data_IF_821125662982
#
_entry.id   IF_821125662982
#
_cell.length_a   1.000
_cell.length_b   1.000
_cell.length_c   1.000
_cell.angle_alpha   90.00
_cell.angle_beta   90.00
_cell.angle_gamma   90.00
#
_symmetry.space_group_name_H-M   'P 1'
#
loop_
_entity.id
_entity.type
_entity.pdbx_description
1 polymer ?
#
# COMPACT_ATOMS: atom_id res chain seq x y z
N UNK A 1 -8.47 -64.98 11.08
CA UNK A 1 -9.87 -65.20 11.47
C UNK A 1 -10.66 -64.90 12.60
N UNK A 2 -11.43 -63.70 12.93
CA UNK A 2 -12.40 -63.27 12.08
C UNK A 2 -13.31 -62.28 12.86
N UNK A 3 -13.40 -60.74 12.27
CA UNK A 3 -14.65 -60.10 12.62
C UNK A 3 -15.18 -60.39 14.17
N UNK A 4 -15.13 -58.98 14.72
CA UNK A 4 -16.71 -58.34 15.32
C UNK A 4 -16.10 -56.74 15.49
N UNK A 5 -16.29 -55.84 14.70
CA UNK A 5 -17.07 -54.22 14.89
C UNK A 5 -17.07 -53.42 16.15
N UNK A 6 -16.71 -53.02 17.13
CA UNK A 6 -16.87 -51.56 17.45
C UNK A 6 -16.45 -50.07 16.92
N UNK A 7 -17.04 -49.32 16.31
CA UNK A 7 -16.93 -48.14 16.42
C UNK A 7 -17.70 -46.99 17.35
N UNK A 8 -16.85 -46.26 17.80
CA UNK A 8 -17.11 -45.40 18.95
C UNK A 8 -18.41 -45.08 18.67
N UNK A 9 -19.43 -44.55 19.53
CA UNK A 9 -20.96 -44.04 19.31
C UNK A 9 -19.98 -42.32 19.17
N UNK A 10 -20.57 -41.59 18.15
CA UNK A 10 -21.06 -40.79 17.98
C UNK A 10 -22.03 -40.22 18.43
N UNK A 11 -22.58 -39.83 19.97
CA UNK A 11 -23.58 -38.74 20.51
C UNK A 11 -23.58 -37.76 20.21
N UNK A 12 -23.82 -37.38 18.89
CA UNK A 12 -24.57 -36.05 18.46
C UNK A 12 -25.94 -35.97 18.43
N UNK A 13 -26.16 -35.09 19.85
CA UNK A 13 -27.43 -34.96 19.65
C UNK A 13 -28.64 -34.30 18.41
N UNK A 14 -29.51 -34.43 18.63
CA UNK A 14 -30.62 -34.40 17.81
C UNK A 14 -30.88 -32.94 17.09
N UNK A 15 -31.34 -32.51 15.96
CA UNK A 15 -31.96 -31.58 15.34
C UNK A 15 -31.22 -30.28 15.09
N UNK A 16 -30.29 -30.81 13.77
CA UNK A 16 -30.65 -29.63 12.70
C UNK A 16 -29.33 -30.31 11.64
N UNK A 17 -28.99 -30.99 11.38
CA UNK A 17 -28.05 -31.56 10.27
C UNK A 17 -28.72 -30.36 8.90
N UNK A 18 -28.81 -29.54 8.66
CA UNK A 18 -28.11 -28.88 7.75
C UNK A 18 -26.72 -29.39 7.38
N UNK A 19 -26.49 -29.97 6.03
CA UNK A 19 -25.25 -30.44 5.25
C UNK A 19 -24.51 -29.03 5.90
N UNK A 20 -23.30 -29.81 6.34
CA UNK A 20 -22.55 -28.57 6.87
C UNK A 20 -21.78 -28.35 5.59
N UNK A 21 -22.65 -27.29 4.88
CA UNK A 21 -22.36 -26.34 3.73
C UNK A 21 -20.19 -26.55 3.60
N UNK A 22 -20.13 -27.55 3.31
CA UNK A 22 -18.40 -27.28 2.86
C UNK A 22 -17.70 -25.75 2.41
N UNK A 23 -17.73 -24.98 3.83
CA UNK A 23 -17.65 -23.47 3.98
C UNK A 23 -16.90 -22.87 2.51
N UNK A 24 -17.73 -22.16 1.27
CA UNK A 24 -17.99 -22.63 0.07
C UNK A 24 -16.68 -20.98 -0.12
N UNK A 25 -15.65 -21.11 0.08
CA UNK A 25 -14.97 -19.57 0.06
C UNK A 25 -15.04 -18.97 -1.00
N UNK A 26 -15.41 -17.85 -1.12
CA UNK A 26 -15.61 -16.55 -2.39
C UNK A 26 -13.92 -16.83 -3.07
N UNK A 27 -14.49 -16.65 -4.68
CA UNK A 27 -13.27 -16.68 -5.95
C UNK A 27 -11.74 -15.66 -5.09
N UNK A 28 -12.21 -14.77 -4.64
CA UNK A 28 -11.25 -13.51 -4.35
C UNK A 28 -10.15 -14.12 -2.89
N UNK A 29 -10.68 -15.03 -2.24
CA UNK A 29 -10.28 -15.36 -0.96
C UNK A 29 -9.54 -16.93 -1.61
N UNK A 30 -9.78 -17.32 -2.63
CA UNK A 30 -8.55 -18.00 -3.22
C UNK A 30 -7.18 -17.58 -4.09
N UNK A 31 -7.93 -16.32 -4.83
CA UNK A 31 -7.14 -15.43 -5.49
C UNK A 31 -5.99 -14.89 -4.82
N UNK A 32 -6.75 -14.54 -2.73
CA UNK A 32 -5.48 -14.08 -1.87
C UNK A 32 -4.60 -15.14 -1.37
N UNK A 33 -4.90 -16.20 -1.21
CA UNK A 33 -3.69 -17.69 -0.77
C UNK A 33 -2.73 -17.99 -1.64
N UNK A 34 -3.36 -17.90 -2.71
CA UNK A 34 -2.44 -18.15 -4.30
C UNK A 34 -1.22 -16.94 -3.80
N UNK A 35 -1.52 -15.45 -4.14
CA UNK A 35 -1.09 -14.16 -3.56
C UNK A 35 0.34 -14.50 -2.43
N UNK A 36 -0.52 -15.22 -1.74
CA UNK A 36 0.83 -15.26 -0.71
C UNK A 36 1.40 -16.39 -0.89
N UNK A 37 1.49 -17.35 -1.21
CA UNK A 37 2.43 -18.20 -1.91
C UNK A 37 3.30 -18.15 -3.17
N UNK A 38 3.93 -16.75 -2.97
CA UNK A 38 4.60 -16.48 -4.04
C UNK A 38 5.57 -17.19 -5.05
N UNK A 39 6.77 -17.79 -3.91
CA UNK A 39 7.76 -19.03 -4.25
C UNK A 39 6.91 -19.80 -5.05
N UNK A 40 6.03 -20.24 -4.98
CA UNK A 40 5.32 -21.18 -5.95
C UNK A 40 5.58 -21.57 -7.31
N UNK A 41 5.71 -22.23 -8.07
CA UNK A 41 6.65 -22.70 -9.29
C UNK A 41 5.46 -21.44 -10.45
N UNK A 42 3.92 -21.91 -10.20
CA UNK A 42 2.89 -20.70 -11.03
C UNK A 42 3.22 -19.52 -10.79
N UNK A 43 3.06 -19.33 -9.58
CA UNK A 43 3.43 -17.61 -9.39
C UNK A 43 4.56 -16.87 -9.71
N UNK A 44 5.35 -17.37 -9.53
CA UNK A 44 7.30 -17.47 -9.81
C UNK A 44 7.25 -17.01 -11.36
N UNK A 45 6.44 -18.48 -12.17
CA UNK A 45 6.28 -18.31 -13.71
C UNK A 45 5.51 -16.98 -14.16
N UNK A 46 4.36 -16.63 -13.46
CA UNK A 46 3.69 -15.42 -13.80
C UNK A 46 3.83 -14.15 -13.49
N UNK A 47 4.53 -14.14 -12.67
CA UNK A 47 5.47 -13.19 -11.94
C UNK A 47 6.62 -12.89 -13.28
N UNK A 48 7.68 -13.94 -13.93
CA UNK A 48 8.34 -13.66 -14.70
C UNK A 48 8.14 -13.09 -15.71
N UNK A 49 7.17 -13.83 -16.30
CA UNK A 49 6.35 -13.00 -17.76
C UNK A 49 6.25 -11.87 -17.47
N UNK A 50 5.56 -11.53 -16.65
CA UNK A 50 4.61 -9.87 -16.30
C UNK A 50 5.85 -8.96 -16.31
N UNK A 51 6.54 -9.72 -15.38
CA UNK A 51 7.96 -8.43 -15.47
C UNK A 51 8.31 -8.24 -16.25
N UNK A 52 8.90 -9.16 -17.23
CA UNK A 52 9.30 -8.75 -19.07
C UNK A 52 8.16 -7.84 -19.75
N UNK A 53 6.72 -7.98 -19.43
CA UNK A 53 6.14 -6.94 -20.38
C UNK A 53 6.20 -5.74 -20.03
N UNK A 54 6.31 -5.44 -18.17
CA UNK A 54 6.86 -4.47 -17.26
C UNK A 54 7.69 -3.62 -17.54
N UNK A 55 8.69 -4.16 -18.08
CA UNK A 55 10.10 -3.71 -18.73
C UNK A 55 9.89 -3.27 -19.98
N UNK A 56 9.03 -3.55 -21.12
CA UNK A 56 9.22 -3.04 -21.94
C UNK A 56 8.29 -1.62 -21.66
N UNK A 57 7.27 -1.41 -21.00
CA UNK A 57 6.07 -0.55 -20.80
C UNK A 57 6.99 1.02 -20.37
N UNK A 58 6.50 1.85 -20.47
CA UNK A 58 6.42 3.41 -20.33
C UNK A 58 6.93 3.15 -18.69
N UNK A 59 7.63 4.10 -18.28
CA UNK A 59 8.07 4.58 -15.95
C UNK A 59 6.35 4.39 -15.89
N UNK A 60 5.71 5.26 -16.04
CA UNK A 60 4.45 5.46 -15.46
C UNK A 60 3.27 5.54 -16.93
N UNK A 61 2.41 4.25 -16.26
CA UNK A 61 1.27 4.12 -18.20
C UNK A 61 0.14 3.38 -17.22
N UNK A 62 -0.88 4.20 -18.28
CA UNK A 62 -2.10 3.53 -17.39
C UNK A 62 -2.80 2.05 -17.70
N UNK A 63 -3.21 1.56 -16.65
CA UNK A 63 -3.63 0.17 -16.70
C UNK A 63 -5.03 0.31 -17.38
N UNK A 64 -5.75 -0.90 -17.66
CA UNK A 64 -7.03 -0.62 -18.32
C UNK A 64 -7.95 -1.51 -17.20
N UNK A 65 -7.49 -2.38 -16.32
CA UNK A 65 -7.50 -3.15 -15.16
C UNK A 65 -6.70 -3.33 -14.36
N UNK A 66 -6.99 -3.65 -13.26
CA UNK A 66 -5.93 -3.88 -12.19
C UNK A 66 -5.54 -5.53 -12.06
N UNK A 67 -4.25 -5.38 -12.06
CA UNK A 67 -3.48 -7.05 -12.07
C UNK A 67 -3.91 -7.76 -10.82
N UNK A 68 -4.38 -7.33 -10.22
CA UNK A 68 -4.82 -7.91 -8.88
C UNK A 68 -5.82 -7.51 -8.05
N UNK A 69 -7.25 -7.93 -8.46
CA UNK A 69 -8.68 -7.57 -8.38
C UNK A 69 -9.26 -7.74 -7.09
N UNK A 70 -8.46 -9.25 -6.20
CA UNK A 70 -8.29 -9.38 -4.90
C UNK A 70 -7.71 -8.13 -4.03
N UNK A 71 -6.67 -7.41 -4.42
CA UNK A 71 -5.74 -6.48 -3.71
C UNK A 71 -6.71 -5.53 -3.88
N UNK A 72 -6.93 -4.73 -5.09
CA UNK A 72 -7.15 -3.59 -5.56
C UNK A 72 -8.52 -3.21 -4.47
N UNK A 73 -9.35 -4.20 -4.55
CA UNK A 73 -10.73 -4.33 -3.92
C UNK A 73 -10.89 -3.64 -2.01
N UNK A 74 -9.60 -4.77 -1.62
CA UNK A 74 -9.48 -4.35 -0.67
C UNK A 74 -8.61 -3.04 0.10
N UNK A 75 -8.27 -2.48 -0.75
CA UNK A 75 -7.65 -1.25 -0.73
C UNK A 75 -8.87 -0.05 -1.18
N UNK A 76 -10.26 -0.43 -1.47
CA UNK A 76 -11.25 0.61 -1.99
C UNK A 76 -11.34 0.28 -3.52
N UNK A 77 -10.73 0.25 -4.40
CA UNK A 77 -11.11 -0.15 -5.95
C UNK A 77 -12.31 -0.64 -5.93
N UNK A 78 -13.23 -0.04 -6.88
CA UNK A 78 -14.61 -0.19 -7.55
C UNK A 78 -14.32 -0.15 -9.00
N UNK A 79 -14.97 -1.25 -9.76
CA UNK A 79 -15.14 -1.59 -11.18
C UNK A 79 -15.81 -0.41 -11.63
N UNK A 80 -16.39 1.01 -11.25
CA UNK A 80 -16.91 2.09 -11.96
C UNK A 80 -16.47 2.70 -12.38
N UNK A 81 -17.09 4.11 -13.62
CA UNK A 81 -16.38 5.12 -14.04
C UNK A 81 -15.42 5.86 -12.89
N UNK A 82 -14.75 6.36 -13.06
CA UNK A 82 -13.98 7.41 -12.47
C UNK A 82 -12.94 7.09 -11.10
N UNK A 83 -13.24 5.66 -11.25
CA UNK A 83 -11.62 5.14 -10.62
C UNK A 83 -10.67 4.73 -12.04
N UNK A 84 -9.51 4.85 -11.78
CA UNK A 84 -8.50 4.94 -12.68
C UNK A 84 -7.19 3.97 -11.89
N UNK A 85 -6.52 3.06 -12.48
CA UNK A 85 -5.62 2.71 -12.28
C UNK A 85 -4.05 2.78 -13.15
N UNK A 86 -3.00 3.56 -12.29
CA UNK A 86 -1.56 3.68 -12.89
C UNK A 86 -0.76 2.59 -12.22
N UNK A 87 0.36 1.89 -13.10
CA UNK A 87 1.36 1.12 -13.15
C UNK A 87 2.09 2.07 -12.88
N UNK A 88 3.58 1.98 -12.52
CA UNK A 88 4.54 2.79 -11.91
C UNK A 88 5.90 1.86 -11.57
N UNK A 89 7.04 1.89 -12.68
CA UNK A 89 8.20 1.42 -12.15
C UNK A 89 9.17 2.55 -11.31
N UNK A 90 9.90 2.30 -9.82
CA UNK A 90 10.43 2.77 -9.00
C UNK A 90 11.67 2.34 -8.70
N UNK A 91 12.94 2.53 -8.91
CA UNK A 91 14.19 2.15 -8.95
C UNK A 91 14.04 1.46 -7.06
N UNK A 92 14.85 -0.03 -7.24
CA UNK A 92 15.42 -0.39 -6.13
C UNK A 92 16.50 0.45 -5.42
N UNK A 93 16.80 0.09 -4.63
CA UNK A 93 18.62 0.44 -3.92
C UNK A 93 18.20 1.69 -2.83
N UNK A 94 19.32 2.22 -2.25
CA UNK A 94 19.43 3.45 -1.66
C UNK A 94 19.12 4.58 -2.22
N UNK A 95 19.04 6.24 -1.63
CA UNK A 95 19.93 7.09 -2.30
C UNK A 95 20.62 7.46 -2.41
N UNK A 96 21.69 8.18 -2.82
CA UNK A 96 22.97 8.53 -3.38
C UNK A 96 22.52 10.04 -2.90
N UNK A 97 23.66 10.68 -1.63
CA UNK A 97 23.33 11.87 -1.28
C UNK A 97 23.75 12.75 -2.82
N UNK A 98 23.29 13.80 -2.99
CA UNK A 98 23.72 14.65 -3.79
C UNK A 98 24.95 15.71 -3.54
N UNK A 99 25.66 15.09 -3.55
CA UNK A 99 27.13 15.89 -3.38
C UNK A 99 27.55 15.62 -4.75
N UNK A 100 28.40 17.07 -5.28
CA UNK A 100 29.63 17.11 -6.35
C UNK A 100 30.77 16.85 -5.99
N UNK A 101 30.91 15.51 -6.98
CA UNK A 101 32.48 14.47 -6.68
C UNK A 101 32.23 13.94 -5.19
N UNK A 102 31.18 13.53 -3.88
CA UNK A 102 31.23 13.31 -3.18
C UNK A 102 31.72 14.07 -2.22
N UNK A 103 32.32 15.18 -2.31
CA UNK A 103 33.02 16.41 -1.43
C UNK A 103 31.74 16.51 -0.44
N UNK A 104 32.01 16.56 0.59
CA UNK A 104 30.91 16.87 1.96
C UNK A 104 31.36 17.75 2.81
N UNK A 105 31.38 18.97 2.43
CA UNK A 105 32.32 19.81 4.03
C UNK A 105 31.53 19.65 5.56
N UNK A 106 32.45 20.42 6.49
CA UNK A 106 31.99 20.07 8.03
C UNK A 106 32.30 18.74 8.61
N UNK A 107 31.77 18.62 9.90
CA UNK A 107 31.61 17.41 10.61
C UNK A 107 32.03 16.22 10.55
N UNK A 108 32.74 14.92 10.40
CA UNK A 108 32.56 13.98 10.17
C UNK A 108 31.09 12.77 10.07
N UNK A 109 30.49 13.41 11.20
CA UNK A 109 28.93 12.39 11.05
C UNK A 109 28.51 12.69 9.70
N UNK A 110 28.71 13.76 9.04
CA UNK A 110 27.78 14.22 8.25
C UNK A 110 28.57 14.38 6.44
N UNK A 111 29.65 13.19 6.67
CA UNK A 111 30.29 12.82 5.35
C UNK A 111 29.83 11.56 4.84
N UNK A 112 28.59 10.86 5.12
CA UNK A 112 28.08 10.17 4.65
C UNK A 112 27.26 9.92 3.47
N UNK A 113 27.87 9.56 2.06
CA UNK A 113 27.30 9.33 0.86
C UNK A 113 26.07 8.39 0.52
N UNK A 114 27.10 7.14 0.27
CA UNK A 114 26.75 5.52 -0.44
C UNK A 114 25.18 5.38 0.93
N UNK A 115 25.75 4.97 1.65
CA UNK A 115 25.23 3.91 2.53
C UNK A 115 23.29 4.94 3.03
N UNK A 116 23.43 6.17 2.70
CA UNK A 116 22.07 6.38 3.16
C UNK A 116 20.39 5.83 2.74
N UNK A 117 19.89 5.29 3.59
CA UNK A 117 18.44 5.10 3.23
C UNK A 117 17.40 6.14 3.50
N UNK A 118 16.61 6.29 2.03
CA UNK A 118 15.63 7.04 2.51
C UNK A 118 14.67 6.99 3.06
N UNK A 119 13.77 8.05 3.40
CA UNK A 119 12.86 7.69 4.96
C UNK A 119 11.34 7.26 4.27
N UNK A 120 11.56 7.74 3.55
CA UNK A 120 9.74 7.16 2.65
C UNK A 120 10.04 5.58 2.07
N UNK A 121 9.22 4.74 1.94
CA UNK A 121 8.82 3.58 1.27
C UNK A 121 8.95 4.09 -0.17
N UNK A 122 9.56 3.15 -0.67
CA UNK A 122 9.26 2.78 -2.45
C UNK A 122 7.84 3.39 -2.71
N UNK A 123 7.13 2.46 -2.49
CA UNK A 123 5.47 2.84 -2.77
C UNK A 123 5.12 4.38 -2.51
N UNK A 124 5.68 5.06 -1.11
CA UNK A 124 5.18 6.23 -1.49
C UNK A 124 5.90 7.45 -2.43
N UNK A 125 6.94 7.16 -2.89
CA UNK A 125 7.76 7.93 -4.44
C UNK A 125 7.18 7.38 -5.45
N UNK A 126 6.02 6.10 -5.61
CA UNK A 126 4.96 5.54 -6.37
C UNK A 126 4.29 6.27 -6.64
N UNK A 127 3.44 6.23 -5.69
CA UNK A 127 2.18 7.51 -5.29
C UNK A 127 2.37 9.22 -5.33
N UNK A 128 3.59 9.93 -5.17
CA UNK A 128 4.20 10.71 -5.22
C UNK A 128 4.59 11.07 -7.05
N UNK A 129 5.28 10.14 -7.85
CA UNK A 129 5.67 10.43 -8.71
C UNK A 129 3.98 10.12 -10.27
N UNK A 130 3.32 9.43 -10.15
CA UNK A 130 1.78 9.17 -10.16
C UNK A 130 0.73 10.68 -10.21
N UNK A 131 0.96 11.20 -8.22
CA UNK A 131 0.18 12.28 -8.64
C UNK A 131 0.91 13.43 -8.68
N UNK A 132 1.74 13.17 -9.54
CA UNK A 132 2.54 14.68 -9.98
C UNK A 132 1.97 14.58 -11.80
N UNK A 133 2.33 13.14 -12.31
CA UNK A 133 1.89 13.44 -13.21
C UNK A 133 0.32 13.40 -13.73
N UNK A 134 -0.13 12.81 -12.73
CA UNK A 134 -2.14 13.41 -12.86
C UNK A 134 -2.31 14.06 -11.95
N UNK A 135 -2.19 15.47 -11.78
CA UNK A 135 -2.65 16.27 -11.22
C UNK A 135 -4.12 16.36 -10.79
N UNK A 136 -4.94 16.05 -11.66
CA UNK A 136 -6.22 16.05 -11.59
C UNK A 136 -7.01 15.19 -10.79
N UNK A 137 -6.25 13.53 -10.93
CA UNK A 137 -6.77 12.69 -9.77
C UNK A 137 -6.27 12.61 -8.71
N UNK A 138 -6.91 12.10 -7.75
CA UNK A 138 -6.54 11.74 -6.35
C UNK A 138 -6.41 10.30 -5.95
N UNK A 139 -4.86 10.39 -5.58
CA UNK A 139 -4.44 9.31 -5.40
C UNK A 139 -5.49 8.70 -4.35
N UNK A 140 -5.55 7.57 -4.10
CA UNK A 140 -6.49 6.62 -2.96
C UNK A 140 -5.57 5.71 -2.06
N UNK A 141 -5.09 5.07 -2.96
CA UNK A 141 -3.49 4.19 -2.31
C UNK A 141 -3.33 3.20 -3.45
N UNK A 142 -1.92 2.51 -2.84
CA UNK A 142 -1.41 1.74 -3.79
C UNK A 142 -0.82 0.46 -3.20
N UNK A 143 -0.55 -0.84 -3.93
CA UNK A 143 -0.08 -2.08 -3.82
C UNK A 143 1.05 -2.86 -4.79
N UNK A 144 1.72 -3.46 -4.07
CA UNK A 144 2.82 -3.96 -4.74
C UNK A 144 2.66 -5.34 -6.07
N UNK A 145 3.32 -5.25 -7.38
CA UNK A 145 2.65 -6.50 -8.41
C UNK A 145 4.02 -6.91 -8.75
N UNK A 146 5.11 -6.53 -8.70
CA UNK A 146 6.32 -7.22 -8.96
C UNK A 146 7.26 -6.35 -8.86
N UNK A 147 8.45 -7.32 -8.73
CA UNK A 147 10.19 -6.67 -8.67
C UNK A 147 10.73 -7.52 -9.35
N UNK A 148 11.74 -7.24 -9.98
CA UNK A 148 13.13 -7.06 -10.72
C UNK A 148 14.37 -6.81 -10.13
N UNK A 149 15.64 -6.97 -9.92
CA UNK A 149 16.80 -6.66 -9.57
C UNK A 149 17.12 -4.81 -9.64
N UNK A 150 16.53 -4.40 -10.52
CA UNK A 150 16.53 -2.95 -10.89
C UNK A 150 15.15 -2.16 -10.33
N UNK A 151 14.00 -2.61 -10.31
CA UNK A 151 13.13 -1.50 -10.14
C UNK A 151 12.01 -2.54 -9.27
N UNK A 152 10.95 -1.39 -8.49
CA UNK A 152 9.97 -2.19 -7.92
C UNK A 152 8.32 -1.49 -8.93
N UNK A 153 7.31 -2.54 -8.86
CA UNK A 153 6.26 -2.28 -9.75
C UNK A 153 5.34 -2.06 -8.76
N UNK A 154 4.51 -1.24 -8.86
CA UNK A 154 3.26 -0.61 -8.30
C UNK A 154 2.16 -0.16 -8.96
N UNK A 155 1.04 -0.52 -8.68
CA UNK A 155 -0.40 -0.47 -9.07
C UNK A 155 -0.69 0.53 -8.32
N UNK A 156 -1.14 2.17 -8.76
CA UNK A 156 -1.66 3.35 -8.03
C UNK A 156 -2.76 3.09 -8.32
N UNK A 157 -3.92 3.59 -7.53
CA UNK A 157 -5.68 3.62 -7.32
C UNK A 157 -5.67 5.02 -7.68
N UNK A 158 -5.90 5.38 -8.72
CA UNK A 158 -6.71 6.56 -8.22
C UNK A 158 -7.89 7.06 -8.75
N UNK A 159 -8.69 8.39 -8.38
CA UNK A 159 -10.06 8.43 -8.32
C UNK A 159 -10.19 10.02 -8.82
N UNK A 160 -11.31 10.10 -9.95
CA UNK A 160 -11.51 11.49 -10.35
C UNK A 160 -13.18 11.86 -9.62
N UNK A 161 -12.19 12.97 -8.85
CA UNK A 161 -13.41 13.64 -8.14
C UNK A 161 -14.58 14.69 -9.06
N UNK A 162 -13.82 15.13 -10.69
CA UNK A 162 -14.97 15.38 -11.33
C UNK A 162 -15.83 14.39 -11.90
N UNK A 163 -16.26 13.26 -11.67
CA UNK A 163 -16.90 12.21 -12.41
C UNK A 163 -17.91 11.97 -11.35
N UNK A 164 -19.33 12.41 -12.16
CA UNK A 164 -20.72 12.40 -11.72
C UNK A 164 -20.91 10.62 -10.98
N UNK A 165 -20.19 9.93 -11.11
CA UNK A 165 -19.93 8.40 -10.10
C UNK A 165 -19.43 8.34 -8.98
N UNK A 166 -18.49 9.39 -8.53
CA UNK A 166 -17.90 9.23 -7.59
C UNK A 166 -18.28 9.90 -6.66
N UNK A 167 -18.65 11.41 -7.15
CA UNK A 167 -19.44 12.66 -6.24
C UNK A 167 -20.81 12.05 -5.57
N UNK A 168 -21.61 10.89 -6.88
CA UNK A 168 -23.15 10.42 -5.93
C UNK A 168 -22.74 9.44 -5.16
N UNK A 169 -21.28 8.84 -5.05
CA UNK A 169 -21.38 7.61 -3.94
C UNK A 169 -20.84 8.29 -2.89
N UNK A 170 -21.98 7.93 -1.57
CA UNK A 170 -21.62 8.66 -0.31
C UNK A 170 -20.51 7.36 0.25
N UNK A 171 -20.19 6.90 -0.23
CA UNK A 171 -18.92 5.60 0.50
C UNK A 171 -17.61 6.80 -0.16
N UNK A 172 -17.36 6.74 -1.15
CA UNK A 172 -16.14 7.68 -1.75
C UNK A 172 -16.16 9.21 -1.89
N UNK A 173 -17.31 9.95 -1.92
CA UNK A 173 -17.33 11.24 -1.95
C UNK A 173 -16.50 12.25 -1.27
N UNK A 174 -16.18 11.41 -0.19
CA UNK A 174 -15.33 12.36 0.76
C UNK A 174 -13.77 12.84 0.22
N UNK A 175 -13.47 12.04 -0.88
CA UNK A 175 -12.53 12.59 -1.59
C UNK A 175 -12.68 13.58 -2.47
N UNK A 176 -13.80 13.62 -2.73
CA UNK A 176 -13.67 14.96 -3.44
C UNK A 176 -13.47 16.54 -2.91
N UNK A 177 -13.85 16.44 -1.48
CA UNK A 177 -13.32 17.56 -0.95
C UNK A 177 -12.35 18.05 -1.00
N UNK A 178 -12.13 19.45 -0.95
CA UNK A 178 -10.45 20.01 -1.43
C UNK A 178 -9.06 20.14 -0.30
N UNK A 179 -9.86 19.41 0.78
CA UNK A 179 -8.93 18.86 2.01
C UNK A 179 -8.09 18.14 1.96
N UNK A 180 -8.52 16.98 0.43
CA UNK A 180 -8.15 15.70 -0.20
C UNK A 180 -7.30 15.86 -1.30
N UNK A 181 -6.52 17.10 -1.45
CA UNK A 181 -5.77 17.25 -2.54
C UNK A 181 -4.56 16.69 -1.95
N UNK A 182 -4.10 16.35 -3.14
CA UNK A 182 -2.27 15.30 -3.13
C UNK A 182 -2.08 15.02 -1.74
N UNK A 183 -2.91 13.74 -1.39
CA UNK A 183 -2.74 13.09 -0.18
C UNK A 183 -1.00 11.87 0.04
N UNK A 184 -1.18 12.27 -1.19
CA UNK A 184 0.08 11.49 -1.54
C UNK A 184 1.48 12.75 -0.62
N UNK A 185 1.75 13.39 -1.78
CA UNK A 185 2.64 14.61 -1.20
C UNK A 185 2.73 14.78 0.36
N UNK A 186 1.26 15.05 0.89
CA UNK A 186 1.76 15.17 2.39
C UNK A 186 1.53 14.05 3.51
N UNK A 187 2.17 12.84 2.69
CA UNK A 187 1.92 11.79 3.35
C UNK A 187 0.57 10.77 4.62
N UNK A 188 -0.80 11.00 3.75
CA UNK A 188 -1.81 10.77 4.03
C UNK A 188 -2.49 9.36 3.32
N UNK A 189 -1.76 9.41 2.55
CA UNK A 189 -2.03 7.86 1.78
C UNK A 189 -1.71 6.83 3.01
N UNK A 190 -1.96 5.31 3.46
CA UNK A 190 -1.68 4.21 3.85
C UNK A 190 0.13 3.73 4.00
N UNK A 191 0.24 3.96 2.75
CA UNK A 191 1.73 3.88 2.57
C UNK A 191 2.55 5.00 3.43
N UNK A 192 1.95 6.38 3.47
CA UNK A 192 2.70 7.68 4.14
C UNK A 192 2.59 7.58 5.51
N UNK A 193 1.44 7.62 6.52
CA UNK A 193 0.99 6.99 7.59
C UNK A 193 1.90 6.37 8.00
N UNK A 194 2.37 5.16 7.99
CA UNK A 194 2.77 4.08 8.01
C UNK A 194 4.86 4.91 7.79
N UNK A 195 5.15 5.28 7.30
CA UNK A 195 6.46 5.73 7.06
C UNK A 195 6.57 7.33 8.14
N UNK A 196 5.81 7.48 8.55
CA UNK A 196 5.36 8.93 9.30
C UNK A 196 5.67 8.00 10.85
N UNK A 197 5.47 6.98 11.18
CA UNK A 197 4.93 6.37 12.14
C UNK A 197 3.85 6.13 13.11
N UNK A 198 2.76 6.86 11.95
CA UNK A 198 1.55 7.26 12.90
C UNK A 198 0.66 6.38 13.77
N UNK A 199 1.22 5.55 14.25
CA UNK A 199 -0.09 4.52 14.92
C UNK A 199 0.33 4.71 16.54
N UNK A 200 -0.83 3.82 17.44
CA UNK A 200 -1.05 4.02 18.52
C UNK A 200 -0.15 3.21 19.92
N UNK A 201 -0.21 3.63 20.60
CA UNK A 201 0.69 2.70 21.97
C UNK A 201 1.75 3.44 22.36
N UNK A 202 2.33 3.04 23.43
CA UNK A 202 3.56 4.06 23.90
C UNK A 202 4.84 3.98 23.02
N UNK A 203 5.29 3.49 21.78
CA UNK A 203 6.15 3.22 20.84
C UNK A 203 6.09 4.69 20.41
N UNK A 204 4.69 5.12 20.20
CA UNK A 204 4.56 6.01 18.84
C UNK A 204 4.41 7.75 19.74
N UNK A 205 4.54 7.49 21.06
CA UNK A 205 4.34 9.03 21.85
C UNK A 205 5.15 10.33 21.11
N UNK A 206 5.74 9.78 20.47
CA UNK A 206 6.39 11.17 19.91
C UNK A 206 6.25 11.13 18.12
N UNK A 207 5.31 10.13 18.07
CA UNK A 207 4.86 10.01 16.15
C UNK A 207 3.36 10.52 16.28
N UNK A 208 2.27 9.90 17.27
CA UNK A 208 1.05 10.37 16.46
C UNK A 208 0.57 11.29 16.34
N UNK A 209 1.17 12.65 16.55
CA UNK A 209 0.18 14.01 16.13
C UNK A 209 1.03 14.08 14.79
N UNK A 210 2.37 13.71 14.97
CA UNK A 210 3.17 13.95 13.93
C UNK A 210 4.74 14.61 14.51
N UNK A 211 5.98 14.26 14.50
CA UNK A 211 6.91 13.90 15.20
C UNK A 211 7.61 15.33 15.02
N UNK A 212 6.96 16.52 14.62
CA UNK A 212 7.72 17.85 14.47
C UNK A 212 6.81 18.53 15.40
N UNK A 213 5.56 18.40 15.37
CA UNK A 213 4.26 18.86 16.25
C UNK A 213 4.82 18.62 17.61
N UNK A 214 4.86 17.14 17.65
CA UNK A 214 4.91 16.65 18.94
C UNK A 214 6.33 17.70 19.49
N UNK A 215 7.21 17.35 19.03
CA UNK A 215 8.73 17.94 19.27
C UNK A 215 8.56 19.39 19.48
N UNK A 216 7.24 20.53 19.06
CA UNK A 216 7.29 21.57 18.85
C UNK A 216 6.82 21.90 20.65
N UNK A 217 5.34 21.03 20.63
CA UNK A 217 5.29 21.08 21.86
C UNK A 217 5.75 21.13 23.07
N UNK A 218 7.00 20.27 23.04
CA UNK A 218 7.68 19.28 24.07
C UNK A 218 8.99 20.76 24.35
N UNK A 219 8.99 21.35 23.05
CA UNK A 219 10.07 22.16 23.52
C UNK A 219 9.82 23.97 23.59
N UNK A 220 8.70 23.99 23.68
CA UNK A 220 7.31 25.41 23.55
C UNK A 220 7.44 25.11 24.84
N UNK A 221 8.72 26.78 25.45
CA UNK A 221 8.23 27.17 26.70
C UNK A 221 6.73 28.11 27.21
N UNK A 222 6.29 27.88 27.44
CA UNK A 222 4.66 28.03 28.35
C UNK A 222 4.72 29.02 29.04
N UNK A 223 4.61 30.60 29.01
CA UNK A 223 4.41 31.56 29.86
C UNK A 223 3.45 31.80 30.17
N UNK A 224 2.29 31.17 31.43
CA UNK A 224 1.43 31.75 32.21
C UNK A 224 1.12 33.10 32.74
N UNK A 225 -0.44 33.89 32.45
CA UNK A 225 -0.22 34.86 33.14
C UNK A 225 0.39 35.05 34.51
N UNK A 226 -0.18 33.97 35.43
CA UNK A 226 -0.04 33.62 36.73
C UNK A 226 0.99 32.50 36.65
N UNK A 227 1.99 32.93 37.79
CA UNK A 227 2.52 30.78 37.65
C UNK A 227 2.21 30.79 38.96
#
# INVERSE_FOLDING_TARGET
>A
MSDRLGTPPTICDNDNRRPCEADKMGALKYVEEIQKKKQSDVIRFLLRVRCWELRQLNAIHRASRPSRPDKARRLGYKAKQGYVVYRIRVRRGGRKRPAPKGATYGKPTNQGINQLKYQRALSATAEERVGRRCANLRVLNSYWINQDSTYKYFEVICVDPQHKAIRRDARINWICNPVHKHREARGLTATGKKSRGINKGHRYNNTKAGRRHTWKLQNTQSYWRYR
#
